data_IF_408477878675
#
_entry.id   IF_408477878675
#
_cell.length_a   1.000
_cell.length_b   1.000
_cell.length_c   1.000
_cell.angle_alpha   90.00
_cell.angle_beta   90.00
_cell.angle_gamma   90.00
#
_symmetry.space_group_name_H-M   'P 1'
#
loop_
_entity.id
_entity.type
_entity.pdbx_description
1 polymer ?
#
# COMPACT_ATOMS: atom_id res chain seq x y z
N UNK A 1 23.56 6.25 -46.59
CA UNK A 1 23.48 7.72 -46.44
C UNK A 1 23.19 7.20 -44.65
N UNK A 2 22.16 7.50 -44.35
CA UNK A 2 20.99 7.25 -43.04
C UNK A 2 21.77 5.69 -42.32
N UNK A 3 22.19 4.69 -42.87
CA UNK A 3 22.55 3.57 -42.26
C UNK A 3 23.39 3.05 -42.07
N UNK A 4 24.93 4.35 -42.06
CA UNK A 4 25.96 4.62 -41.80
C UNK A 4 25.97 5.67 -40.38
N UNK A 5 25.24 6.65 -40.42
CA UNK A 5 24.96 7.61 -39.10
C UNK A 5 24.12 7.10 -38.01
N UNK A 6 23.53 6.10 -38.09
CA UNK A 6 22.94 5.19 -37.21
C UNK A 6 24.00 4.67 -36.75
N UNK A 7 24.92 3.47 -37.22
CA UNK A 7 25.84 2.63 -36.51
C UNK A 7 27.02 3.52 -36.11
N UNK A 8 27.17 5.31 -36.41
CA UNK A 8 28.17 5.82 -35.62
C UNK A 8 27.03 6.13 -34.22
N UNK A 9 25.76 6.50 -34.06
CA UNK A 9 25.86 6.77 -33.02
C UNK A 9 24.96 5.32 -32.19
N UNK A 10 24.98 4.57 -32.57
CA UNK A 10 25.17 3.23 -31.60
C UNK A 10 26.23 2.71 -31.12
N UNK A 11 27.48 2.94 -31.77
CA UNK A 11 28.60 2.95 -31.15
C UNK A 11 29.13 4.13 -30.34
N UNK A 12 28.95 5.29 -30.24
CA UNK A 12 28.84 6.21 -29.33
C UNK A 12 27.98 5.86 -27.91
N UNK A 13 26.40 5.77 -28.49
CA UNK A 13 25.83 4.95 -27.43
C UNK A 13 26.20 3.96 -26.19
N UNK A 14 27.09 3.23 -26.94
CA UNK A 14 27.86 1.97 -26.77
C UNK A 14 28.63 2.41 -25.72
N UNK A 15 30.02 3.39 -25.95
CA UNK A 15 30.64 3.72 -25.37
C UNK A 15 30.67 4.68 -24.32
N UNK A 16 29.88 5.14 -24.46
CA UNK A 16 28.95 5.98 -22.77
C UNK A 16 28.58 5.41 -22.01
N UNK A 17 27.74 4.27 -22.28
CA UNK A 17 27.36 3.22 -21.59
C UNK A 17 27.88 2.16 -20.82
N UNK A 18 29.23 1.87 -21.40
CA UNK A 18 30.50 1.72 -20.51
C UNK A 18 31.60 2.34 -20.03
N UNK A 19 31.49 3.76 -20.16
CA UNK A 19 32.27 4.33 -19.06
C UNK A 19 32.13 4.04 -17.78
N UNK A 20 33.20 4.00 -16.61
CA UNK A 20 33.22 2.97 -15.67
C UNK A 20 32.06 4.15 -14.85
N UNK A 21 31.87 5.37 -15.22
CA UNK A 21 31.21 6.66 -14.21
C UNK A 21 29.79 5.78 -14.37
N UNK A 22 28.82 5.34 -15.69
CA UNK A 22 27.87 4.71 -15.65
C UNK A 22 27.53 3.85 -15.00
N UNK A 23 28.59 2.68 -15.11
CA UNK A 23 28.28 1.73 -14.12
C UNK A 23 28.49 1.29 -12.92
N UNK A 24 29.06 2.33 -12.11
CA UNK A 24 29.23 3.01 -10.71
C UNK A 24 27.86 3.61 -10.39
N UNK A 25 27.38 4.22 -11.38
CA UNK A 25 25.67 4.48 -11.22
C UNK A 25 24.39 4.04 -10.96
N UNK A 26 24.55 2.80 -11.84
CA UNK A 26 23.37 2.01 -11.63
C UNK A 26 23.68 0.39 -11.15
N UNK A 27 25.31 0.30 -10.61
CA UNK A 27 25.76 -0.36 -8.95
C UNK A 27 25.72 0.05 -7.88
N UNK A 28 24.89 1.11 -8.06
CA UNK A 28 24.31 2.15 -6.88
C UNK A 28 22.73 1.78 -6.73
N UNK A 29 22.52 1.60 -7.44
CA UNK A 29 20.96 0.60 -7.08
C UNK A 29 20.97 -0.78 -6.37
N UNK A 30 21.93 -1.07 -6.43
CA UNK A 30 22.48 -2.11 -5.71
C UNK A 30 22.65 -1.38 -4.36
N UNK A 31 21.79 -1.64 -3.16
CA UNK A 31 21.26 -3.08 -2.77
C UNK A 31 19.98 -2.46 -2.34
N UNK A 32 18.75 -2.98 -3.03
CA UNK A 32 17.48 -3.01 -3.16
C UNK A 32 17.81 -4.31 -2.30
N UNK A 33 17.12 -5.19 -1.13
CA UNK A 33 17.24 -6.21 -0.10
C UNK A 33 15.70 -6.55 -1.57
N UNK A 34 16.29 -7.30 -2.67
CA UNK A 34 15.63 -8.18 -3.61
C UNK A 34 15.43 -9.56 -2.95
N UNK A 35 14.42 -9.22 -1.79
CA UNK A 35 14.40 -10.66 -1.35
C UNK A 35 12.92 -10.63 -0.55
N UNK A 36 12.51 -11.90 -0.43
CA UNK A 36 10.92 -12.08 0.68
C UNK A 36 11.25 -11.09 2.07
N UNK A 37 10.99 -9.66 2.10
CA UNK A 37 10.78 -8.86 3.13
C UNK A 37 10.59 -9.96 4.78
N UNK A 38 11.36 -10.26 5.21
CA UNK A 38 11.76 -10.90 6.25
C UNK A 38 10.23 -10.32 7.77
N UNK A 39 8.97 -11.31 8.03
CA UNK A 39 8.51 -11.35 8.83
C UNK A 39 9.13 -10.18 9.58
N UNK A 40 9.92 -10.28 10.09
CA UNK A 40 10.09 -9.26 11.37
C UNK A 40 10.32 -7.84 11.15
N UNK A 41 10.37 -7.30 10.02
CA UNK A 41 10.21 -6.01 9.21
C UNK A 41 8.74 -5.78 9.47
N UNK A 42 8.13 -6.70 8.97
CA UNK A 42 6.28 -6.67 8.77
C UNK A 42 6.01 -6.39 10.69
N UNK A 43 6.46 -6.47 11.70
CA UNK A 43 6.68 -6.39 12.48
C UNK A 43 7.11 -5.28 13.22
N UNK A 44 8.22 -5.21 12.71
CA UNK A 44 8.04 -3.42 12.98
C UNK A 44 7.49 -2.47 12.48
N UNK A 45 7.00 -2.50 11.16
CA UNK A 45 6.08 -1.86 10.53
C UNK A 45 5.19 -1.41 11.59
N UNK A 46 4.16 -3.07 12.19
CA UNK A 46 3.07 -3.03 12.59
C UNK A 46 2.93 -2.10 14.13
N UNK A 47 4.21 -2.44 14.90
CA UNK A 47 4.64 -1.53 15.90
C UNK A 47 5.40 -0.47 15.98
N UNK A 48 5.85 0.39 15.28
CA UNK A 48 5.67 1.78 14.15
C UNK A 48 4.19 2.44 14.16
N UNK A 49 3.34 1.35 13.62
CA UNK A 49 2.41 2.30 13.20
C UNK A 49 1.19 2.19 14.68
N UNK A 50 1.10 1.80 15.61
CA UNK A 50 0.40 1.71 16.92
C UNK A 50 0.70 0.59 17.80
N UNK A 51 1.62 -0.47 17.51
CA UNK A 51 1.39 -1.74 18.21
C UNK A 51 0.70 -2.89 17.66
N UNK A 52 0.84 -4.38 18.37
CA UNK A 52 0.03 -5.27 17.72
C UNK A 52 -1.12 -5.20 18.57
N UNK A 53 -1.31 -4.36 19.04
CA UNK A 53 -2.44 -4.11 19.82
C UNK A 53 -3.80 -3.30 18.96
N UNK A 54 -3.31 -2.39 17.93
CA UNK A 54 -4.05 -1.55 16.87
C UNK A 54 -4.73 -2.14 15.88
N UNK A 55 -3.22 -3.15 15.14
CA UNK A 55 -3.22 -3.95 14.39
C UNK A 55 -4.30 -5.10 14.52
N UNK A 56 -4.64 -5.57 16.10
CA UNK A 56 -5.58 -6.59 16.26
C UNK A 56 -6.97 -6.23 16.49
N UNK A 57 -7.19 -4.80 17.04
CA UNK A 57 -8.27 -4.21 16.95
C UNK A 57 -9.19 -3.72 15.62
N UNK A 58 -7.68 -3.44 14.61
CA UNK A 58 -8.51 -3.19 13.03
C UNK A 58 -9.02 -4.58 12.43
N UNK A 59 -8.36 -5.55 12.78
CA UNK A 59 -8.19 -6.84 11.79
C UNK A 59 -9.24 -7.25 12.50
N UNK A 60 -9.97 -7.44 13.81
CA UNK A 60 -11.17 -7.58 14.66
C UNK A 60 -12.39 -6.84 13.64
N UNK A 61 -12.23 -5.28 13.58
CA UNK A 61 -13.01 -4.56 13.10
C UNK A 61 -13.11 -4.94 11.77
N UNK A 62 -12.09 -5.09 11.07
CA UNK A 62 -12.29 -5.95 9.64
C UNK A 62 -13.12 -7.08 9.47
N UNK A 63 -13.12 -7.84 10.40
CA UNK A 63 -13.37 -9.45 10.14
C UNK A 63 -15.14 -9.24 10.34
N UNK A 64 -15.23 -8.39 11.38
CA UNK A 64 -16.49 -8.69 11.98
C UNK A 64 -17.63 -7.57 10.73
N UNK A 65 -17.01 -6.46 9.80
CA UNK A 65 -17.62 -6.16 9.03
C UNK A 65 -17.76 -7.00 7.76
N UNK A 66 -17.11 -7.60 7.61
CA UNK A 66 -17.05 -9.00 6.33
C UNK A 66 -17.98 -9.76 6.32
N UNK A 67 -18.00 -10.18 7.48
CA UNK A 67 -18.80 -11.51 8.31
C UNK A 67 -20.52 -10.48 7.91
N UNK A 68 -20.84 -9.60 7.96
CA UNK A 68 -22.07 -8.77 7.77
C UNK A 68 -22.16 -8.27 6.46
N UNK A 69 -21.49 -8.58 5.45
CA UNK A 69 -21.77 -8.62 4.08
C UNK A 69 -21.58 -10.27 3.48
N UNK A 70 -21.01 -10.66 4.74
CA UNK A 70 -21.29 -12.22 3.85
C UNK A 70 -22.59 -12.52 4.40
N UNK A 71 -23.29 -12.52 5.58
CA UNK A 71 -24.70 -12.90 5.83
C UNK A 71 -26.00 -12.00 5.00
N UNK A 72 -25.32 -10.64 4.41
CA UNK A 72 -26.33 -10.39 3.53
C UNK A 72 -26.60 -11.09 2.76
N UNK A 73 -25.50 -11.58 1.77
CA UNK A 73 -25.02 -12.33 0.62
C UNK A 73 -25.72 -13.33 0.76
N UNK A 74 -25.92 -14.12 1.67
CA UNK A 74 -26.29 -15.51 2.22
C UNK A 74 -27.90 -15.35 2.38
N UNK A 75 -28.47 -14.25 3.19
CA UNK A 75 -30.30 -13.98 3.18
C UNK A 75 -30.40 -13.91 1.70
N UNK A 76 -29.96 -13.09 1.13
CA UNK A 76 -30.41 -12.35 -0.17
C UNK A 76 -30.43 -14.26 -1.42
N UNK A 77 -29.22 -14.82 -0.98
CA UNK A 77 -29.28 -16.19 -1.60
C UNK A 77 -30.83 -16.85 -1.16
N UNK A 78 -30.82 -17.32 0.12
CA UNK A 78 -32.19 -17.88 0.41
C UNK A 78 -33.41 -17.28 0.34
N UNK A 79 -33.43 -16.35 0.36
CA UNK A 79 -35.08 -15.56 -0.43
C UNK A 79 -34.72 -15.49 -1.93
N UNK A 80 -33.63 -16.01 -3.08
CA UNK A 80 -33.82 -15.85 -4.22
C UNK A 80 -34.01 -17.35 -4.37
N UNK A 81 -34.31 -18.18 -3.51
CA UNK A 81 -34.54 -20.07 -3.88
C UNK A 81 -35.91 -20.25 -3.29
N UNK A 82 -36.40 -19.28 -2.41
CA UNK A 82 -37.39 -19.34 -1.56
C UNK A 82 -38.87 -19.95 -2.80
N UNK A 83 -39.87 -20.61 -2.40
CA UNK A 83 -40.94 -20.85 -3.17
C UNK A 83 -41.81 -19.76 -3.18
N UNK A 84 -42.10 -19.14 -4.55
CA UNK A 84 -42.98 -18.43 -4.86
C UNK A 84 -44.59 -17.90 -3.81
N UNK A 85 -45.00 -18.96 -3.41
CA UNK A 85 -45.90 -18.77 -2.58
C UNK A 85 -45.69 -18.49 -1.41
N UNK A 86 -44.50 -18.48 -0.59
CA UNK A 86 -44.17 -18.21 0.60
C UNK A 86 -43.38 -16.69 0.44
N UNK A 87 -43.01 -16.19 -0.79
CA UNK A 87 -42.36 -14.78 -0.78
C UNK A 87 -43.38 -14.17 -0.77
N UNK A 88 -43.26 -13.43 0.60
CA UNK A 88 -43.85 -11.82 1.26
C UNK A 88 -43.02 -11.27 1.05
N UNK A 89 -43.17 -10.29 -0.50
CA UNK A 89 -42.17 -9.52 -1.37
C UNK A 89 -42.46 -8.37 -0.10
N UNK A 90 -43.21 -7.75 0.48
CA UNK A 90 -42.99 -6.77 1.14
C UNK A 90 -42.03 -6.79 2.61
N UNK A 91 -42.12 -8.15 2.99
CA UNK A 91 -41.36 -8.38 4.45
C UNK A 91 -39.70 -8.56 3.91
N UNK A 92 -39.25 -9.08 3.11
CA UNK A 92 -38.50 -9.41 2.37
C UNK A 92 -37.83 -8.13 2.38
N UNK A 93 -38.36 -7.44 1.06
CA UNK A 93 -37.93 -5.85 0.52
C UNK A 93 -37.36 -5.65 2.01
N UNK A 94 -38.02 -5.17 2.81
CA UNK A 94 -38.03 -4.07 3.82
C UNK A 94 -36.53 -4.90 4.66
N UNK A 95 -36.53 -5.72 4.89
CA UNK A 95 -34.98 -6.45 5.72
C UNK A 95 -34.13 -6.37 4.95
N UNK A 96 -33.96 -7.08 3.61
CA UNK A 96 -32.64 -6.48 2.95
C UNK A 96 -32.43 -4.83 2.45
N UNK A 97 -33.02 -4.43 2.05
CA UNK A 97 -33.01 -2.84 2.06
C UNK A 97 -32.56 -2.27 3.28
N UNK A 98 -33.03 -2.63 4.69
CA UNK A 98 -32.43 -2.10 6.18
C UNK A 98 -31.38 -2.82 6.22
N UNK A 99 -31.23 -4.24 5.63
CA UNK A 99 -29.58 -4.78 6.21
C UNK A 99 -28.19 -4.36 4.99
N UNK A 100 -29.19 -3.80 4.05
CA UNK A 100 -28.18 -2.99 2.77
C UNK A 100 -28.07 -1.75 3.12
N UNK A 101 -29.09 -1.33 3.50
CA UNK A 101 -28.41 0.62 4.38
C UNK A 101 -27.26 0.29 5.50
N UNK A 102 -27.49 -0.63 6.24
CA UNK A 102 -26.44 -0.86 7.29
C UNK A 102 -25.10 -1.40 6.76
N UNK A 103 -25.06 -1.99 5.68
CA UNK A 103 -23.82 -2.51 5.32
C UNK A 103 -22.82 -1.51 4.73
N UNK A 104 -23.93 -0.98 3.91
CA UNK A 104 -23.13 0.58 2.98
C UNK A 104 -22.39 1.53 4.06
N UNK A 105 -23.48 1.68 6.01
CA UNK A 105 -22.87 2.91 6.62
C UNK A 105 -21.45 2.33 7.19
N UNK A 106 -21.74 1.09 7.44
CA UNK A 106 -20.54 0.67 8.04
C UNK A 106 -19.64 0.10 7.04
N UNK A 107 -19.49 0.19 6.05
CA UNK A 107 -18.63 0.24 5.23
C UNK A 107 -17.86 1.26 4.77
N UNK A 108 -18.45 2.53 4.88
CA UNK A 108 -18.01 3.60 4.58
C UNK A 108 -17.43 4.27 6.30
N UNK A 109 -17.89 4.38 6.96
CA UNK A 109 -17.35 4.35 8.64
C UNK A 109 -16.08 3.44 8.83
N UNK A 110 -15.54 2.27 8.00
CA UNK A 110 -14.85 1.61 7.87
C UNK A 110 -13.89 2.15 6.93
N UNK A 111 -14.20 2.55 5.58
CA UNK A 111 -13.51 3.54 4.82
C UNK A 111 -12.89 4.49 5.16
N UNK A 112 -13.24 5.42 6.02
CA UNK A 112 -12.81 6.21 6.78
C UNK A 112 -11.74 6.15 8.32
N UNK A 113 -12.61 5.29 8.82
CA UNK A 113 -10.88 4.60 10.19
C UNK A 113 -10.04 3.85 9.32
N UNK A 114 -10.09 3.31 7.98
CA UNK A 114 -8.83 3.11 7.31
C UNK A 114 -8.20 4.24 6.86
N UNK A 115 -8.37 5.24 6.45
CA UNK A 115 -7.86 6.30 5.46
C UNK A 115 -7.39 7.14 6.60
N UNK A 116 -7.81 6.98 8.07
CA UNK A 116 -7.41 7.94 9.11
C UNK A 116 -5.88 6.98 9.26
N UNK A 117 -6.35 5.81 9.89
CA UNK A 117 -4.92 5.18 10.16
C UNK A 117 -4.08 5.53 8.71
N UNK A 118 -4.09 4.72 7.72
CA UNK A 118 -3.09 5.20 6.64
C UNK A 118 -2.08 6.40 6.62
N UNK A 119 -3.38 7.83 6.86
CA UNK A 119 -2.51 8.97 6.96
C UNK A 119 -1.74 8.97 8.36
N UNK A 120 -2.01 8.91 9.47
CA UNK A 120 -1.60 8.57 10.82
C UNK A 120 0.00 7.98 10.56
N UNK A 121 -0.51 6.40 10.15
CA UNK A 121 0.73 5.51 9.60
C UNK A 121 1.72 6.12 8.77
N UNK A 122 1.40 6.77 7.66
CA UNK A 122 2.44 7.85 7.22
C UNK A 122 3.17 9.03 7.38
N UNK A 123 2.52 9.80 8.21
CA UNK A 123 3.11 10.90 9.40
C UNK A 123 4.34 9.93 10.03
N UNK A 124 3.57 8.96 10.63
CA UNK A 124 4.51 8.90 11.60
C UNK A 124 5.91 7.86 10.98
N UNK A 125 5.85 7.17 10.00
CA UNK A 125 6.82 6.71 9.06
C UNK A 125 7.77 8.05 8.61
N UNK A 126 6.94 9.24 7.82
CA UNK A 126 7.72 10.29 7.38
C UNK A 126 8.68 11.00 9.01
N UNK A 127 8.13 11.14 9.61
CA UNK A 127 8.73 11.69 10.98
C UNK A 127 9.83 10.56 11.08
N UNK A 128 9.92 9.25 11.81
CA UNK A 128 11.16 8.83 11.59
C UNK A 128 11.77 8.53 10.93
N UNK A 129 11.22 8.76 9.64
CA UNK A 129 12.54 8.10 8.43
C UNK A 129 13.37 9.92 8.56
N UNK A 130 12.27 11.18 8.62
CA UNK A 130 13.49 12.67 9.20
C UNK A 130 14.11 12.46 10.19
N UNK A 131 13.72 11.88 11.04
CA UNK A 131 14.26 12.04 12.49
C UNK A 131 15.91 11.35 12.20
N UNK A 132 15.82 10.26 11.63
CA UNK A 132 17.07 9.21 11.11
C UNK A 132 17.68 9.49 10.44
N UNK A 133 17.33 10.71 9.55
CA UNK A 133 18.07 11.70 8.56
C UNK A 133 18.74 12.67 9.19
N UNK A 134 17.97 13.70 10.08
CA UNK A 134 18.32 14.87 10.55
C UNK A 134 19.34 14.36 12.14
N UNK A 135 19.62 12.88 12.49
CA UNK A 135 20.30 12.58 13.42
C UNK A 135 21.86 11.87 12.68
N UNK A 136 21.37 11.59 11.42
CA UNK A 136 22.80 11.04 10.79
C UNK A 136 24.07 12.05 10.71
N UNK A 137 25.32 11.29 10.72
CA UNK A 137 26.43 12.32 10.65
C UNK A 137 27.18 13.05 9.46
N UNK A 138 27.59 14.25 9.52
CA UNK A 138 27.62 14.95 8.17
C UNK A 138 28.19 14.44 7.58
N UNK A 139 29.47 13.28 7.30
CA UNK A 139 29.57 12.54 6.34
C UNK A 139 28.97 11.76 5.34
N UNK A 140 27.28 11.55 6.21
CA UNK A 140 26.79 10.71 4.68
C UNK A 140 26.14 11.56 3.82
N UNK A 141 25.83 12.99 4.86
CA UNK A 141 25.93 13.98 3.79
C UNK A 141 26.50 14.30 2.46
N UNK A 142 27.66 14.40 2.55
CA UNK A 142 28.86 14.42 1.30
C UNK A 142 29.07 13.29 0.49
N UNK A 143 28.38 12.20 0.81
CA UNK A 143 28.31 10.77 0.17
C UNK A 143 26.65 10.94 -0.37
N UNK A 144 26.12 11.45 -0.20
CA UNK A 144 24.31 11.28 -0.65
C UNK A 144 24.10 12.74 -0.41
N UNK A 145 23.74 12.85 -1.99
CA UNK A 145 23.51 14.49 -2.31
C UNK A 145 21.80 14.80 -2.19
N UNK A 146 21.46 15.92 -1.36
CA UNK A 146 20.56 16.23 -0.56
C UNK A 146 19.18 16.04 -1.82
N UNK A 147 19.50 16.07 -3.11
CA UNK A 147 18.66 15.66 -4.00
C UNK A 147 18.52 14.03 -4.30
N UNK A 148 19.14 13.60 -3.82
CA UNK A 148 18.63 12.22 -3.86
C UNK A 148 18.14 11.63 -2.61
N UNK A 149 18.25 12.10 -1.47
CA UNK A 149 17.56 11.92 -0.08
C UNK A 149 16.23 12.62 -0.35
N UNK A 150 16.34 13.58 -0.83
CA UNK A 150 14.51 14.46 -1.51
C UNK A 150 13.83 13.64 -2.43
N UNK A 151 14.80 12.67 -3.50
CA UNK A 151 14.10 12.00 -4.34
C UNK A 151 13.30 10.53 -3.95
N UNK A 152 13.56 10.26 -2.85
CA UNK A 152 13.46 9.08 -2.00
C UNK A 152 12.40 9.42 -1.49
N UNK A 153 12.32 10.90 -0.49
CA UNK A 153 11.53 10.81 0.36
C UNK A 153 10.15 11.24 -0.27
N UNK A 154 9.93 11.90 -1.55
CA UNK A 154 8.95 12.29 -2.49
C UNK A 154 8.63 11.18 -2.99
N UNK A 155 9.43 9.98 -3.28
CA UNK A 155 8.82 9.00 -4.43
C UNK A 155 8.19 7.83 -3.59
N UNK A 156 8.40 7.85 -2.18
CA UNK A 156 8.65 6.83 -0.99
C UNK A 156 7.58 7.64 0.23
#
# INVERSE_FOLDING_TARGET
FLTTKTEHMDTISNAIENQPITKEMDEQKEKRGTGIVQWKTWEAYGMALGGKSTLLFFFLFFAITQSGLLVLIVEVGTWAEAPSDSQNTGYWLSIVLGMSAAVILLSITRAQMTFHLLIEASKRLHDQMLNSVLRSRIDFFDTNPLGRILNRFSAD
#
